data_IF_263994427282
#
_entry.id   IF_263994427282
#
_cell.length_a   1.000
_cell.length_b   1.000
_cell.length_c   1.000
_cell.angle_alpha   90.00
_cell.angle_beta   90.00
_cell.angle_gamma   90.00
#
_symmetry.space_group_name_H-M   'P 1'
#
loop_
_entity.id
_entity.type
_entity.pdbx_description
1 polymer ?
#
# COMPACT_ATOMS: atom_id res chain seq x y z
N UNK A 1 15.58 -13.03 13.36
CA UNK A 1 14.20 -12.77 13.20
C UNK A 1 14.26 -11.82 11.78
N UNK A 2 14.46 -10.66 11.38
CA UNK A 2 13.94 -10.04 10.21
C UNK A 2 14.30 -10.72 9.02
N UNK A 3 15.56 -11.20 8.70
CA UNK A 3 15.66 -12.04 7.51
C UNK A 3 14.75 -13.61 7.51
N UNK A 4 14.30 -13.98 8.55
CA UNK A 4 13.75 -15.11 8.31
C UNK A 4 11.67 -14.28 8.00
N UNK A 5 11.54 -13.06 8.57
CA UNK A 5 10.10 -12.62 8.30
C UNK A 5 10.26 -12.39 6.62
N UNK A 6 11.80 -11.56 6.33
CA UNK A 6 11.52 -11.32 4.46
C UNK A 6 11.40 -12.45 3.98
N UNK A 7 12.52 -13.26 3.87
CA UNK A 7 12.20 -14.67 3.47
C UNK A 7 10.50 -15.19 3.22
N UNK A 8 10.13 -15.34 4.20
CA UNK A 8 8.63 -15.79 4.38
C UNK A 8 7.33 -14.60 3.59
N UNK A 9 7.92 -13.44 3.60
CA UNK A 9 7.02 -12.52 2.92
C UNK A 9 7.47 -12.28 0.97
N UNK A 10 8.93 -12.66 1.36
CA UNK A 10 9.23 -13.30 -0.13
C UNK A 10 8.60 -14.36 -0.73
N UNK A 11 8.16 -15.20 -0.14
CA UNK A 11 7.50 -16.35 -0.13
C UNK A 11 6.53 -15.78 -0.85
N UNK A 12 5.88 -15.63 0.03
CA UNK A 12 4.12 -15.26 0.08
C UNK A 12 3.77 -14.48 -1.58
N UNK A 13 5.13 -13.33 -1.84
CA UNK A 13 4.75 -12.83 -2.85
C UNK A 13 5.11 -13.50 -4.02
N UNK A 14 5.86 -14.41 -4.15
CA UNK A 14 6.27 -15.39 -5.08
C UNK A 14 4.45 -15.82 -5.65
N UNK A 15 4.39 -16.79 -4.46
CA UNK A 15 2.98 -17.50 -4.56
C UNK A 15 1.89 -16.46 -5.09
N UNK A 16 1.95 -14.97 -4.69
CA UNK A 16 0.59 -14.30 -5.02
C UNK A 16 0.69 -14.23 -6.12
N UNK A 17 1.78 -13.91 -6.73
CA UNK A 17 1.85 -13.41 -8.16
C UNK A 17 1.50 -14.67 -9.07
N UNK A 18 2.20 -16.47 -8.79
CA UNK A 18 1.91 -17.04 -9.64
C UNK A 18 0.07 -17.28 -9.52
N UNK A 19 -0.10 -16.98 -8.25
CA UNK A 19 -1.39 -17.41 -7.72
C UNK A 19 -2.75 -16.63 -8.79
N UNK A 20 -2.32 -14.97 -9.02
CA UNK A 20 -2.47 -13.85 -9.74
C UNK A 20 -2.30 -14.40 -11.04
N UNK A 21 -1.76 -14.89 -12.22
CA UNK A 21 -1.51 -15.43 -13.09
C UNK A 21 -2.20 -16.79 -13.42
N UNK A 22 -2.44 -17.42 -12.56
CA UNK A 22 -3.32 -18.67 -12.84
C UNK A 22 -4.61 -18.37 -13.23
N UNK A 23 -5.26 -17.21 -12.14
CA UNK A 23 -6.73 -16.61 -11.87
C UNK A 23 -6.68 -15.53 -12.99
N UNK A 24 -5.76 -14.83 -13.25
CA UNK A 24 -6.20 -14.53 -14.98
C UNK A 24 -6.39 -15.20 -16.16
N UNK A 25 -5.79 -16.55 -16.01
CA UNK A 25 -5.67 -17.54 -17.29
C UNK A 25 -6.83 -18.05 -16.95
N UNK A 26 -7.56 -18.40 -15.85
CA UNK A 26 -8.81 -19.14 -15.61
C UNK A 26 -9.62 -18.51 -16.17
N UNK A 27 -9.88 -17.07 -15.77
CA UNK A 27 -10.88 -16.07 -16.42
C UNK A 27 -11.00 -15.93 -18.24
N UNK A 28 -9.72 -15.59 -18.62
CA UNK A 28 -9.86 -16.18 -19.70
C UNK A 28 -9.84 -17.14 -20.47
N UNK A 29 -10.17 -18.30 -19.83
CA UNK A 29 -10.51 -19.30 -20.62
C UNK A 29 -11.49 -20.01 -20.58
N UNK A 30 -12.41 -19.83 -19.19
CA UNK A 30 -13.46 -20.90 -18.73
C UNK A 30 -14.50 -20.44 -19.85
N UNK A 31 -14.97 -18.83 -20.01
CA UNK A 31 -16.12 -18.15 -20.65
C UNK A 31 -16.25 -17.75 -21.91
N UNK A 32 -15.92 -18.95 -22.25
CA UNK A 32 -16.12 -19.36 -23.78
C UNK A 32 -15.81 -18.54 -24.87
N UNK A 33 -14.55 -17.03 -24.19
CA UNK A 33 -14.19 -16.22 -25.15
C UNK A 33 -13.05 -14.95 -24.38
N UNK A 34 -12.62 -13.91 -25.04
CA UNK A 34 -11.51 -13.48 -24.29
C UNK A 34 -12.41 -11.90 -23.87
N UNK A 35 -13.39 -12.46 -23.13
CA UNK A 35 -13.94 -11.24 -22.80
C UNK A 35 -14.33 -11.19 -21.37
N UNK A 36 -13.82 -10.45 -20.17
CA UNK A 36 -13.74 -10.17 -19.24
C UNK A 36 -14.65 -9.39 -18.96
N UNK A 37 -15.80 -10.02 -18.02
CA UNK A 37 -17.28 -9.09 -17.10
C UNK A 37 -16.52 -7.84 -16.42
N UNK A 38 -17.01 -6.79 -15.75
CA UNK A 38 -16.80 -5.89 -14.61
C UNK A 38 -16.54 -6.36 -13.70
N UNK A 39 -17.58 -7.10 -13.02
CA UNK A 39 -16.72 -8.08 -11.97
C UNK A 39 -15.38 -8.85 -11.68
N UNK A 40 -15.25 -9.31 -12.95
CA UNK A 40 -14.01 -10.27 -12.89
C UNK A 40 -13.10 -9.24 -12.94
N UNK A 41 -13.39 -8.37 -14.29
CA UNK A 41 -12.11 -7.35 -13.91
C UNK A 41 -11.72 -6.64 -12.64
N UNK A 42 -12.75 -6.57 -11.99
CA UNK A 42 -12.49 -5.49 -10.45
C UNK A 42 -11.71 -6.90 -9.48
N UNK A 43 -12.48 -8.06 -9.48
CA UNK A 43 -11.77 -9.05 -9.15
C UNK A 43 -10.22 -9.01 -8.84
N UNK A 44 -10.41 -9.10 -10.64
CA UNK A 44 -8.60 -9.31 -11.20
C UNK A 44 -7.91 -8.12 -10.61
N UNK A 45 -8.19 -6.88 -10.75
CA UNK A 45 -7.30 -5.85 -9.88
C UNK A 45 -7.27 -5.53 -8.61
N UNK A 46 -8.20 -6.31 -7.93
CA UNK A 46 -8.37 -6.91 -6.44
C UNK A 46 -6.74 -7.47 -6.30
N UNK A 47 -6.61 -8.58 -6.63
CA UNK A 47 -5.81 -9.44 -6.67
C UNK A 47 -4.19 -8.21 -6.94
N UNK A 48 -4.76 -7.93 -8.34
CA UNK A 48 -2.87 -7.07 -8.51
C UNK A 48 -2.86 -6.02 -7.39
N UNK A 49 -4.00 -5.45 -6.73
CA UNK A 49 -3.44 -4.65 -5.89
C UNK A 49 -2.75 -5.06 -4.58
N UNK A 50 -3.23 -6.15 -4.14
CA UNK A 50 -2.67 -7.04 -3.26
C UNK A 50 -1.41 -7.60 -3.43
N UNK A 51 -1.31 -7.87 -4.44
CA UNK A 51 0.59 -8.39 -4.56
C UNK A 51 1.18 -7.21 -4.46
N UNK A 52 0.62 -5.80 -4.88
CA UNK A 52 1.35 -4.44 -5.10
C UNK A 52 1.51 -4.07 -3.89
N UNK A 53 0.62 -4.23 -3.06
CA UNK A 53 0.67 -3.69 -1.13
C UNK A 53 1.95 -4.63 -1.15
N UNK A 54 2.08 -5.92 -0.94
CA UNK A 54 2.59 -6.45 -0.37
C UNK A 54 4.15 -6.46 -0.99
N UNK A 55 4.72 -5.86 -2.37
CA UNK A 55 5.86 -5.58 -2.87
C UNK A 55 6.05 -4.31 -2.44
N UNK A 56 5.11 -3.29 -2.20
CA UNK A 56 5.48 -2.06 -1.30
C UNK A 56 5.68 -2.80 0.32
N UNK A 57 5.07 -3.27 0.63
CA UNK A 57 5.26 -3.83 2.06
C UNK A 57 7.02 -4.31 2.35
N UNK A 58 7.37 -4.95 1.26
CA UNK A 58 8.63 -5.84 1.03
C UNK A 58 9.92 -5.04 0.63
N UNK A 59 9.80 -4.08 -0.22
CA UNK A 59 10.85 -3.00 -0.20
C UNK A 59 10.78 -2.50 1.10
N UNK A 60 9.95 -1.39 1.56
CA UNK A 60 9.96 -0.75 3.48
C UNK A 60 10.96 -1.63 4.15
N UNK A 61 10.04 -2.61 4.47
CA UNK A 61 11.01 -3.33 5.20
C UNK A 61 12.77 -4.12 4.95
N UNK A 62 13.21 -3.75 3.63
CA UNK A 62 14.58 -4.11 2.67
C UNK A 62 14.97 -2.69 3.04
N UNK A 63 14.31 -1.38 3.22
CA UNK A 63 15.18 -0.22 3.16
C UNK A 63 15.00 -0.07 4.89
N UNK A 64 14.56 -0.30 5.77
CA UNK A 64 14.70 -0.53 7.11
C UNK A 64 16.04 -1.11 7.27
N UNK A 65 15.95 -2.34 6.95
CA UNK A 65 17.06 -3.00 7.12
C UNK A 65 18.28 -2.51 6.56
N UNK A 66 18.48 -1.82 5.37
CA UNK A 66 19.72 -0.96 4.81
C UNK A 66 19.66 0.22 5.82
N UNK A 67 19.18 0.89 6.08
CA UNK A 67 19.11 2.09 6.98
C UNK A 67 19.15 2.10 8.07
N UNK A 68 18.66 1.50 8.78
CA UNK A 68 18.29 1.21 10.40
C UNK A 68 17.32 2.13 10.66
N UNK A 69 16.52 2.73 10.03
CA UNK A 69 15.93 3.96 10.56
C UNK A 69 14.01 3.57 9.87
N UNK A 70 13.32 3.86 10.66
CA UNK A 70 11.81 3.91 10.19
C UNK A 70 11.51 4.96 9.24
N UNK A 71 11.25 4.75 8.25
CA UNK A 71 10.60 6.22 7.71
C UNK A 71 8.95 6.35 8.10
N UNK A 72 8.43 6.58 9.05
CA UNK A 72 7.31 6.99 9.67
C UNK A 72 6.52 7.52 8.42
N UNK A 73 6.47 8.46 7.34
CA UNK A 73 5.90 8.91 6.23
C UNK A 73 6.11 7.75 5.73
N UNK A 74 6.56 6.50 5.39
CA UNK A 74 6.45 5.52 4.35
C UNK A 74 5.53 4.89 4.89
N UNK A 75 5.63 4.19 6.36
CA UNK A 75 4.31 3.11 6.85
C UNK A 75 3.24 3.76 6.60
N UNK A 76 2.95 5.24 6.56
CA UNK A 76 1.49 6.02 6.51
C UNK A 76 1.34 6.32 5.12
N UNK A 77 2.14 6.55 4.21
CA UNK A 77 1.90 5.87 2.85
C UNK A 77 1.59 4.67 2.46
N UNK A 78 2.26 3.42 3.02
CA UNK A 78 1.56 2.44 2.34
C UNK A 78 -0.02 2.25 3.48
N UNK A 79 -0.54 2.68 4.88
CA UNK A 79 -1.75 2.80 5.24
C UNK A 79 -2.55 3.40 4.35
N UNK A 80 -2.51 4.51 3.63
CA UNK A 80 -2.76 5.07 3.22
C UNK A 80 -3.27 4.53 1.29
N UNK A 81 -2.89 3.77 1.14
CA UNK A 81 -2.44 2.68 -0.28
C UNK A 81 -3.67 1.89 0.29
N UNK A 82 -3.76 0.70 1.62
CA UNK A 82 -4.68 0.26 2.02
C UNK A 82 -5.50 0.45 2.12
N UNK A 83 -5.98 1.48 2.60
CA UNK A 83 -7.29 2.65 2.61
C UNK A 83 -7.73 2.49 1.08
N UNK A 84 -6.74 3.06 0.28
CA UNK A 84 -7.18 3.37 -1.08
C UNK A 84 -7.90 2.56 -2.05
N UNK A 85 -6.94 1.13 -1.94
CA UNK A 85 -7.44 0.06 -2.51
C UNK A 85 -8.60 -0.19 -1.92
N UNK A 86 -8.95 -0.33 0.00
CA UNK A 86 -10.54 -0.58 0.16
C UNK A 86 -11.78 -0.08 -1.15
N UNK A 87 -11.30 1.35 -0.80
CA UNK A 87 -12.63 2.03 -1.84
C UNK A 87 -12.60 1.99 -3.18
N UNK A 88 -10.85 1.58 -3.79
CA UNK A 88 -10.74 1.04 -5.39
C UNK A 88 -11.88 -0.10 -6.13
N UNK A 89 -11.76 -1.26 -4.63
CA UNK A 89 -12.67 -2.42 -4.62
C UNK A 89 -14.04 -2.72 -3.92
N UNK A 90 -14.55 -1.31 -3.37
CA UNK A 90 -16.07 -0.93 -2.93
C UNK A 90 -16.76 -1.27 -3.96
N UNK A 91 -17.88 -2.53 -3.55
CA UNK A 91 -19.08 -2.84 -4.23
C UNK A 91 -19.74 -2.05 -3.82
N UNK A 92 -20.91 -1.82 -4.85
CA UNK A 92 -22.31 -1.13 -4.94
C UNK A 92 -22.96 -1.28 -3.45
N UNK A 93 -23.16 -2.55 -2.81
CA UNK A 93 -24.07 -2.87 -1.80
C UNK A 93 -23.70 -2.21 0.20
N UNK A 94 -22.84 -1.06 -0.56
CA UNK A 94 -22.45 -0.85 0.89
C UNK A 94 -23.39 -0.10 1.58
N UNK A 95 -23.36 0.30 2.87
CA UNK A 95 -24.38 1.13 3.77
C UNK A 95 -23.77 2.70 3.59
N UNK A 96 -24.18 3.83 3.64
CA UNK A 96 -24.03 5.04 3.76
C UNK A 96 -23.29 5.16 4.95
N UNK A 97 -23.14 3.95 6.08
CA UNK A 97 -22.40 4.71 6.83
C UNK A 97 -21.32 4.11 6.66
N UNK A 98 -21.03 2.66 6.20
CA UNK A 98 -19.23 2.64 5.80
C UNK A 98 -18.77 3.98 5.16
N UNK A 99 -19.83 4.33 4.34
CA UNK A 99 -19.15 5.42 3.01
C UNK A 99 -18.79 6.08 3.89
N UNK A 100 -19.27 7.03 4.65
CA UNK A 100 -19.41 7.68 5.96
C UNK A 100 -17.99 7.62 6.56
N UNK A 101 -17.66 6.60 6.93
CA UNK A 101 -16.86 5.71 8.20
C UNK A 101 -15.48 5.89 7.53
N UNK A 102 -15.39 5.38 5.92
CA UNK A 102 -14.57 5.43 5.21
C UNK A 102 -13.92 6.86 4.80
N UNK A 103 -14.80 8.15 4.47
CA UNK A 103 -14.33 9.52 4.42
C UNK A 103 -13.46 9.58 5.53
N UNK A 104 -14.19 9.28 6.71
CA UNK A 104 -13.46 9.70 8.21
C UNK A 104 -12.38 9.24 8.14
N UNK A 105 -12.28 8.11 7.81
CA UNK A 105 -10.73 7.48 8.11
C UNK A 105 -9.64 8.05 7.13
N UNK A 106 -10.02 8.44 5.35
CA UNK A 106 -8.96 8.87 4.50
C UNK A 106 -8.71 10.42 4.87
N UNK A 107 -9.99 11.48 5.47
CA UNK A 107 -9.31 12.30 6.04
C UNK A 107 -8.23 11.93 7.06
N UNK A 108 -8.51 11.26 8.35
CA UNK A 108 -7.85 11.42 9.83
C UNK A 108 -6.12 10.67 8.84
N UNK A 109 -6.39 10.13 8.27
CA UNK A 109 -4.72 9.45 7.76
C UNK A 109 -4.48 11.10 6.89
N UNK A 110 -4.95 11.71 5.77
CA UNK A 110 -4.76 12.78 5.22
C UNK A 110 -3.75 13.68 6.68
N UNK A 111 -4.95 13.86 7.12
CA UNK A 111 -4.36 14.80 8.14
C UNK A 111 -2.87 14.30 9.07
N UNK A 112 -2.83 13.02 9.58
CA UNK A 112 -1.68 12.87 9.84
C UNK A 112 -0.48 12.60 9.04
N UNK A 113 -0.61 12.46 7.69
CA UNK A 113 0.35 12.39 6.98
C UNK A 113 0.71 13.91 6.74
N UNK A 114 0.20 14.85 6.74
CA UNK A 114 0.34 16.52 6.27
C UNK A 114 1.02 16.92 7.95
N UNK A 115 0.44 16.47 9.14
CA UNK A 115 1.41 17.05 10.38
C UNK A 115 2.74 16.34 10.01
N UNK A 116 2.77 15.24 9.76
CA UNK A 116 4.01 14.27 10.15
C UNK A 116 5.22 15.09 9.03
N UNK A 117 5.09 15.51 7.82
CA UNK A 117 5.50 15.51 6.91
C UNK A 117 5.69 17.21 7.27
N UNK A 118 5.16 17.85 8.03
CA UNK A 118 5.16 19.52 8.59
C UNK A 118 6.60 19.60 9.58
N UNK A 119 6.08 18.59 10.42
CA UNK A 119 7.19 17.76 11.64
C UNK A 119 8.43 18.22 11.29
N UNK A 120 8.59 17.05 9.90
CA UNK A 120 9.71 16.51 9.41
C UNK A 120 10.68 17.85 8.78
N UNK A 121 10.13 18.74 8.18
CA UNK A 121 10.53 20.28 7.42
C UNK A 121 10.92 20.94 8.62
N UNK A 122 9.96 21.49 9.54
CA UNK A 122 10.49 22.01 10.82
C UNK A 122 12.11 21.59 10.93
N UNK A 123 12.38 20.43 11.79
CA UNK A 123 13.40 19.61 11.79
C UNK A 123 14.85 20.20 11.23
N UNK A 124 14.75 20.06 9.70
CA UNK A 124 15.76 20.27 8.70
C UNK A 124 15.73 21.71 8.78
N UNK A 125 14.58 22.44 8.60
CA UNK A 125 15.01 23.95 8.65
C UNK A 125 16.22 24.38 9.78
N UNK A 126 15.76 23.56 11.29
CA UNK A 126 16.68 24.34 12.52
C UNK A 126 17.71 23.57 12.33
N UNK A 127 18.23 22.24 11.63
CA UNK A 127 19.24 21.98 11.54
C UNK A 127 20.26 22.71 10.65
N UNK A 128 19.71 23.21 9.52
CA UNK A 128 20.86 24.19 8.43
C UNK A 128 20.77 25.24 9.30
N UNK A 129 19.79 26.11 9.95
CA UNK A 129 20.99 27.27 10.29
C UNK A 129 21.40 27.04 11.48
N UNK A 130 21.72 25.71 12.23
CA UNK A 130 22.51 25.96 13.17
C UNK A 130 24.05 25.61 12.12
N UNK A 131 23.96 24.93 11.55
CA UNK A 131 24.84 24.78 10.32
C UNK A 131 25.63 26.10 9.48
N UNK A 132 24.43 26.87 9.16
CA UNK A 132 24.90 28.33 8.83
C UNK A 132 25.75 28.92 9.71
N UNK A 133 25.41 29.04 10.97
CA UNK A 133 25.85 29.81 12.21
C UNK A 133 27.11 29.07 12.52
N UNK A 134 27.46 27.74 12.38
CA UNK A 134 28.81 26.95 12.66
C UNK A 134 30.11 26.94 11.79
N UNK A 135 29.83 27.92 10.87
CA UNK A 135 30.72 27.90 9.31
C UNK A 135 31.16 29.41 9.46
#
# INVERSE_FOLDING_TARGET
MYLILLILLGIVLVVSIINLGITVFMFLVDDGGFILESHEIIQIFGYFLLVLIGIEFFESILTYLRDHVIHVEVIVMVAMTAVARKVILLDSEVTDMHLIGLGILILSLGIAYYLIRKSNREKIKEELIKRTHEA
#
